data_IF_166447492081
#
_entry.id   IF_166447492081
#
_cell.length_a   1.000
_cell.length_b   1.000
_cell.length_c   1.000
_cell.angle_alpha   90.00
_cell.angle_beta   90.00
_cell.angle_gamma   90.00
#
_symmetry.space_group_name_H-M   'P 1'
#
loop_
_entity.id
_entity.type
_entity.pdbx_description
1 polymer ?
#
# COMPACT_ATOMS: atom_id res chain seq x y z
N UNK A 1 27.76 -21.25 -3.39
CA UNK A 1 28.43 -21.49 -2.39
C UNK A 1 27.40 -22.21 -1.34
N UNK A 2 26.65 -20.58 -0.70
CA UNK A 2 25.38 -20.40 0.10
C UNK A 2 24.59 -21.31 0.20
N UNK A 3 23.84 -21.77 -0.82
CA UNK A 3 22.91 -22.61 -1.45
C UNK A 3 24.03 -23.66 -1.33
N UNK A 4 24.58 -24.37 -2.14
CA UNK A 4 25.08 -25.43 -2.37
C UNK A 4 25.66 -25.71 -0.97
N UNK A 5 26.28 -25.68 0.06
CA UNK A 5 25.93 -25.82 1.42
C UNK A 5 24.46 -26.53 2.27
N UNK A 6 23.72 -25.36 1.76
CA UNK A 6 21.99 -26.09 1.88
C UNK A 6 21.92 -26.92 1.84
N UNK A 7 22.35 -27.36 0.00
CA UNK A 7 21.55 -28.05 -0.13
C UNK A 7 21.87 -29.69 0.72
N UNK A 8 23.89 -29.45 0.75
CA UNK A 8 24.04 -30.57 1.20
C UNK A 8 23.31 -30.44 2.52
N UNK A 9 23.73 -29.99 3.76
CA UNK A 9 23.15 -29.93 5.10
C UNK A 9 21.51 -30.17 5.32
N UNK A 10 20.98 -30.07 4.30
CA UNK A 10 19.30 -30.41 4.44
C UNK A 10 19.20 -32.38 4.11
N UNK A 11 20.38 -33.12 3.26
CA UNK A 11 20.59 -34.29 3.10
C UNK A 11 19.90 -35.33 4.45
N UNK A 12 20.90 -34.68 5.48
CA UNK A 12 20.86 -34.76 6.93
C UNK A 12 19.33 -35.21 7.65
N UNK A 13 18.76 -34.23 7.23
CA UNK A 13 17.49 -34.30 7.68
C UNK A 13 16.16 -34.95 6.92
N UNK A 14 16.61 -35.43 5.94
CA UNK A 14 15.85 -36.31 5.19
C UNK A 14 15.19 -37.80 5.75
N UNK A 15 16.46 -38.26 6.62
CA UNK A 15 16.50 -39.72 7.16
C UNK A 15 15.40 -39.44 8.71
N UNK A 16 15.34 -38.08 9.46
CA UNK A 16 14.62 -37.99 10.37
C UNK A 16 12.71 -37.89 10.56
N UNK A 17 12.24 -38.84 11.09
CA UNK A 17 11.06 -39.00 11.39
C UNK A 17 10.29 -37.94 11.65
N UNK A 18 9.47 -37.21 11.92
CA UNK A 18 8.13 -36.27 12.00
C UNK A 18 8.42 -35.81 13.15
N UNK A 19 8.86 -36.23 13.96
CA UNK A 19 9.01 -36.24 15.91
C UNK A 19 10.38 -35.42 15.79
N UNK A 20 11.14 -36.15 15.56
CA UNK A 20 12.54 -35.69 15.46
C UNK A 20 12.78 -34.74 14.10
N UNK A 21 12.37 -34.39 13.58
CA UNK A 21 12.39 -33.70 12.51
C UNK A 21 11.53 -31.98 13.25
N UNK A 22 10.50 -32.36 14.03
CA UNK A 22 10.06 -31.11 14.49
C UNK A 22 10.72 -30.80 15.82
N UNK A 23 12.00 -31.39 16.52
CA UNK A 23 12.46 -31.03 17.77
C UNK A 23 13.66 -30.10 17.20
N UNK A 24 13.92 -30.66 16.28
CA UNK A 24 15.51 -30.20 15.31
C UNK A 24 15.14 -28.78 14.86
N UNK A 25 13.94 -29.16 13.88
CA UNK A 25 12.91 -27.05 13.72
C UNK A 25 13.09 -26.06 14.96
N UNK A 26 13.09 -26.89 16.14
CA UNK A 26 12.80 -25.75 17.29
C UNK A 26 13.75 -25.70 17.69
N UNK A 27 14.86 -26.41 17.41
CA UNK A 27 16.06 -25.97 18.36
C UNK A 27 16.92 -25.20 17.40
N UNK A 28 17.30 -25.10 15.75
CA UNK A 28 17.39 -23.92 14.73
C UNK A 28 16.18 -22.98 14.57
N UNK A 29 15.32 -22.81 15.42
CA UNK A 29 14.22 -21.57 15.31
C UNK A 29 15.39 -21.22 16.44
N UNK A 30 15.50 -21.87 17.74
CA UNK A 30 16.05 -21.14 18.78
C UNK A 30 17.60 -20.91 19.07
N UNK A 31 18.04 -21.32 17.87
CA UNK A 31 20.03 -21.21 17.23
C UNK A 31 19.96 -20.05 16.81
N UNK A 32 18.59 -19.64 15.33
CA UNK A 32 18.89 -18.62 14.76
C UNK A 32 18.57 -17.00 15.41
N UNK A 33 17.60 -17.48 17.14
CA UNK A 33 17.25 -16.74 17.44
C UNK A 33 18.35 -16.00 18.15
N UNK A 34 18.97 -16.56 18.68
CA UNK A 34 20.81 -16.40 19.36
C UNK A 34 21.35 -15.89 18.75
N UNK A 35 21.84 -16.46 17.57
CA UNK A 35 22.75 -15.98 17.05
C UNK A 35 22.28 -14.29 16.38
N UNK A 36 21.45 -13.89 16.20
CA UNK A 36 20.90 -12.72 15.59
C UNK A 36 20.94 -11.33 17.17
N UNK A 37 20.75 -11.87 18.15
CA UNK A 37 21.16 -11.11 19.25
C UNK A 37 22.54 -11.16 19.66
N UNK A 38 23.51 -11.43 19.04
CA UNK A 38 24.99 -11.31 19.57
C UNK A 38 25.74 -11.12 18.01
N UNK A 39 25.21 -11.55 17.40
CA UNK A 39 26.07 -10.88 15.75
C UNK A 39 25.66 -9.84 14.61
N UNK A 40 26.47 -9.48 14.57
CA UNK A 40 26.47 -8.40 13.21
C UNK A 40 26.00 -9.23 11.93
N UNK A 41 24.45 -8.57 11.09
CA UNK A 41 24.13 -9.26 9.86
C UNK A 41 25.22 -9.74 8.75
N UNK A 42 26.22 -10.65 8.99
CA UNK A 42 26.54 -11.51 8.21
C UNK A 42 25.97 -13.30 7.88
N UNK A 43 26.04 -13.44 7.05
CA UNK A 43 25.35 -15.17 7.00
C UNK A 43 26.45 -15.81 7.61
N UNK A 44 25.77 -16.52 8.31
CA UNK A 44 26.88 -17.26 9.54
C UNK A 44 26.30 -19.13 8.97
N UNK A 45 26.70 -19.85 10.00
CA UNK A 45 26.61 -21.25 9.05
C UNK A 45 25.42 -21.64 10.24
N UNK A 46 25.00 -21.00 10.99
CA UNK A 46 23.66 -20.88 11.45
C UNK A 46 22.16 -20.82 10.55
N UNK A 47 22.62 -19.91 9.72
CA UNK A 47 21.63 -19.52 8.67
C UNK A 47 21.46 -20.28 8.01
N UNK A 48 23.11 -21.09 7.24
CA UNK A 48 22.63 -22.38 6.67
C UNK A 48 22.06 -23.52 7.16
N UNK A 49 22.17 -23.81 8.05
CA UNK A 49 21.50 -24.51 9.36
C UNK A 49 19.90 -24.30 8.80
N UNK A 50 19.28 -23.27 9.03
CA UNK A 50 18.26 -22.58 9.26
C UNK A 50 17.51 -22.90 8.20
N UNK A 51 17.90 -22.66 7.00
CA UNK A 51 17.66 -22.46 5.46
C UNK A 51 17.58 -24.10 5.15
N UNK A 52 18.70 -24.98 5.67
CA UNK A 52 18.36 -26.07 5.18
C UNK A 52 16.72 -27.31 6.31
N UNK A 53 16.87 -26.64 6.82
CA UNK A 53 15.95 -27.08 8.32
C UNK A 53 14.80 -26.52 7.18
N UNK A 54 14.75 -25.41 7.08
CA UNK A 54 13.26 -24.57 6.02
C UNK A 54 12.92 -25.24 5.18
N UNK A 55 14.15 -25.79 4.05
CA UNK A 55 13.79 -26.41 2.43
C UNK A 55 13.46 -28.07 3.00
N UNK A 56 13.67 -28.57 4.13
CA UNK A 56 13.23 -29.75 4.33
C UNK A 56 11.40 -29.81 4.64
N UNK A 57 10.90 -28.92 5.54
CA UNK A 57 9.94 -28.52 5.94
C UNK A 57 9.13 -28.67 4.42
N UNK A 58 9.43 -27.19 3.75
CA UNK A 58 8.52 -27.14 1.92
C UNK A 58 8.85 -28.48 1.56
N UNK A 59 9.78 -29.63 1.71
CA UNK A 59 10.00 -30.92 1.26
C UNK A 59 8.22 -31.97 1.78
N UNK A 60 8.26 -31.37 2.80
CA UNK A 60 7.41 -32.47 3.82
C UNK A 60 5.89 -31.77 3.56
N UNK A 61 5.65 -30.73 3.55
CA UNK A 61 4.45 -29.87 3.41
C UNK A 61 3.81 -29.80 1.96
N UNK A 62 4.92 -29.46 1.31
CA UNK A 62 4.81 -29.50 -0.68
C UNK A 62 4.78 -30.74 -1.29
N UNK A 63 5.50 -31.48 -0.85
CA UNK A 63 6.29 -32.75 -1.48
C UNK A 63 7.22 -32.47 -2.55
N UNK A 64 7.89 -31.15 -2.49
CA UNK A 64 8.67 -30.82 -3.57
C UNK A 64 9.58 -29.82 -3.25
N UNK A 65 10.99 -29.86 -3.25
CA UNK A 65 12.38 -29.41 -3.11
C UNK A 65 12.03 -27.80 -3.37
N UNK A 66 12.65 -26.97 -2.82
CA UNK A 66 13.13 -25.64 -3.56
C UNK A 66 14.76 -25.52 -4.03
N UNK A 67 14.64 -25.32 -5.69
CA UNK A 67 15.26 -24.98 -6.23
C UNK A 67 16.81 -24.00 -5.87
N UNK A 68 17.95 -24.31 -6.16
CA UNK A 68 18.92 -23.39 -5.93
C UNK A 68 18.77 -22.35 -5.83
N UNK A 69 18.45 -21.89 -7.09
CA UNK A 69 17.99 -20.20 -7.63
C UNK A 69 17.23 -19.55 -6.25
N UNK A 70 16.07 -20.26 -6.01
CA UNK A 70 15.01 -19.94 -5.06
C UNK A 70 16.00 -19.67 -3.60
N UNK A 71 16.83 -20.71 -3.12
CA UNK A 71 17.74 -20.58 -1.95
C UNK A 71 18.89 -19.04 -2.48
N UNK A 72 19.13 -19.15 -3.30
CA UNK A 72 20.04 -17.57 -3.85
C UNK A 72 18.95 -16.34 -3.09
N UNK A 73 18.08 -16.87 -3.94
CA UNK A 73 17.07 -14.97 -4.00
C UNK A 73 16.75 -15.01 -2.32
N UNK A 74 16.37 -16.47 -1.77
CA UNK A 74 15.77 -16.12 -0.11
C UNK A 74 17.05 -15.39 0.72
N UNK A 75 18.27 -15.76 0.50
CA UNK A 75 19.64 -15.08 0.81
C UNK A 75 19.75 -13.30 0.92
N UNK A 76 19.66 -13.30 -0.32
CA UNK A 76 19.78 -11.92 -0.98
C UNK A 76 18.24 -11.07 -0.22
N UNK A 77 17.37 -11.90 -0.21
CA UNK A 77 16.30 -11.01 0.82
C UNK A 77 16.78 -10.65 2.05
N UNK A 78 17.15 -11.22 2.68
CA UNK A 78 17.84 -11.97 4.16
C UNK A 78 18.86 -10.77 4.02
N UNK A 79 19.29 -10.67 2.93
CA UNK A 79 20.86 -9.60 3.11
C UNK A 79 20.48 -7.99 3.14
N UNK A 80 19.56 -7.64 2.66
CA UNK A 80 18.44 -6.48 2.52
C UNK A 80 18.82 -6.07 0.96
N UNK A 81 18.54 -6.66 -0.32
CA UNK A 81 18.83 -7.01 -1.36
C UNK A 81 17.39 -7.21 -2.31
N UNK A 82 17.37 -6.63 -3.46
CA UNK A 82 16.58 -7.26 -4.71
C UNK A 82 16.83 -8.69 -5.23
N UNK A 83 16.48 -9.39 -4.92
CA UNK A 83 16.95 -10.75 -5.60
C UNK A 83 16.09 -10.17 -7.19
N UNK A 84 16.76 -10.76 -8.31
CA UNK A 84 15.91 -10.41 -9.66
C UNK A 84 15.81 -11.84 -10.12
N UNK A 85 14.62 -11.99 -9.93
CA UNK A 85 13.70 -13.32 -10.22
C UNK A 85 13.06 -13.13 -11.71
N UNK A 86 13.34 -14.22 -12.54
CA UNK A 86 12.69 -14.42 -13.60
C UNK A 86 10.98 -14.49 -13.28
N UNK A 87 9.94 -14.04 -14.09
CA UNK A 87 8.74 -14.63 -13.85
C UNK A 87 8.74 -16.24 -13.95
N UNK A 88 7.77 -16.80 -13.01
CA UNK A 88 7.89 -18.16 -12.96
C UNK A 88 8.64 -18.74 -12.33
N UNK A 89 9.82 -18.60 -12.07
CA UNK A 89 11.07 -19.00 -10.93
C UNK A 89 10.48 -19.43 -9.42
N UNK A 90 9.34 -18.85 -9.15
CA UNK A 90 9.25 -19.30 -7.84
C UNK A 90 9.63 -18.34 -6.45
N UNK A 91 9.10 -16.77 -7.13
CA UNK A 91 9.07 -15.61 -6.19
C UNK A 91 8.43 -15.86 -5.21
N UNK A 92 7.05 -16.73 -5.00
CA UNK A 92 6.00 -16.31 -3.83
C UNK A 92 7.02 -17.70 -2.85
N UNK A 93 7.76 -18.66 -3.09
CA UNK A 93 8.21 -20.05 -2.35
C UNK A 93 9.70 -19.16 -1.82
N UNK A 94 10.24 -18.27 -2.21
CA UNK A 94 11.40 -17.51 -2.50
C UNK A 94 11.07 -16.18 -0.95
N UNK A 95 10.03 -15.75 -1.08
CA UNK A 95 9.10 -15.01 -0.01
C UNK A 95 8.78 -15.82 1.26
N UNK A 96 8.63 -17.03 1.12
CA UNK A 96 8.07 -17.39 2.24
C UNK A 96 9.62 -18.21 3.09
N UNK A 97 10.43 -18.76 2.10
CA UNK A 97 11.82 -19.48 2.36
C UNK A 97 12.86 -17.70 3.55
N UNK A 98 12.53 -16.82 3.09
CA UNK A 98 13.39 -15.92 3.55
C UNK A 98 12.56 -15.22 5.18
N UNK A 99 10.80 -15.33 4.92
CA UNK A 99 9.95 -14.71 5.70
C UNK A 99 10.05 -15.79 7.09
N UNK A 100 10.41 -17.11 6.85
CA UNK A 100 10.45 -18.15 8.04
C UNK A 100 11.89 -17.56 8.75
N UNK A 101 12.94 -17.60 7.95
CA UNK A 101 14.30 -17.19 8.13
C UNK A 101 14.49 -16.36 9.04
N UNK A 102 13.90 -15.22 8.36
CA UNK A 102 13.68 -13.74 9.59
C UNK A 102 13.13 -13.85 10.47
N UNK A 103 11.67 -14.41 10.51
CA UNK A 103 11.12 -14.61 11.81
C UNK A 103 11.70 -15.41 12.82
N UNK A 104 12.11 -16.79 12.48
CA UNK A 104 13.24 -17.46 13.40
C UNK A 104 13.96 -16.38 13.81
N UNK A 105 14.62 -15.97 13.46
CA UNK A 105 15.47 -14.38 14.03
C UNK A 105 14.83 -13.33 14.65
N UNK A 106 13.50 -13.56 15.64
CA UNK A 106 12.70 -12.76 16.20
C UNK A 106 12.56 -10.94 15.91
N UNK A 107 12.69 -11.18 14.17
CA UNK A 107 12.08 -9.79 14.01
C UNK A 107 10.46 -10.07 13.10
N UNK A 108 9.85 -9.54 13.94
CA UNK A 108 8.37 -9.07 12.67
C UNK A 108 8.71 -9.06 11.50
N UNK A 109 8.03 -9.81 10.66
CA UNK A 109 8.17 -9.46 9.14
C UNK A 109 6.76 -8.84 8.38
N UNK A 110 7.18 -8.15 7.83
CA UNK A 110 6.03 -7.49 6.73
C UNK A 110 6.31 -7.89 5.27
N UNK A 111 5.05 -8.67 4.77
CA UNK A 111 6.04 -8.86 3.34
C UNK A 111 4.68 -8.52 2.70
N UNK A 112 5.31 -7.61 1.59
CA UNK A 112 4.31 -6.26 0.96
C UNK A 112 3.79 -6.85 -0.58
N UNK A 113 2.78 -6.92 -0.68
CA UNK A 113 2.41 -7.03 -2.20
C UNK A 113 1.71 -6.09 -2.90
N UNK A 114 1.54 -6.19 -4.46
CA UNK A 114 0.95 -5.34 -4.63
C UNK A 114 -0.65 -5.00 -4.92
N UNK A 115 -1.17 -6.02 -4.48
CA UNK A 115 -2.88 -5.73 -3.57
C UNK A 115 -3.55 -7.04 -2.99
N UNK A 116 -4.80 -6.41 -2.06
CA UNK A 116 -4.88 -6.70 -0.77
C UNK A 116 -5.43 -8.69 -1.48
N UNK A 117 -5.92 -8.48 -2.23
CA UNK A 117 -5.88 -9.88 -2.86
C UNK A 117 -4.84 -11.20 -2.88
N UNK A 118 -3.76 -10.71 -3.44
CA UNK A 118 -2.70 -11.09 -3.60
C UNK A 118 -1.98 -11.49 -2.22
N UNK A 119 -1.80 -10.27 -1.26
CA UNK A 119 -1.58 -10.36 0.19
C UNK A 119 -2.54 -11.43 0.79
N UNK A 120 -3.72 -12.13 0.82
CA UNK A 120 -4.23 -12.68 1.33
C UNK A 120 -4.43 -14.17 0.92
N UNK A 121 -3.64 -14.24 -0.82
CA UNK A 121 -4.09 -15.51 -1.01
C UNK A 121 -2.21 -16.21 -0.95
N UNK A 122 -1.08 -15.39 -0.54
CA UNK A 122 -0.05 -15.78 -0.35
C UNK A 122 0.53 -16.03 0.87
N UNK A 123 -0.86 -15.75 1.96
CA UNK A 123 -0.77 -15.66 3.40
C UNK A 123 -1.21 -16.89 3.66
N UNK A 124 -2.34 -17.30 2.83
CA UNK A 124 -3.35 -18.77 2.84
C UNK A 124 -2.12 -19.89 2.43
N UNK A 125 -1.75 -19.73 1.57
CA UNK A 125 -0.84 -20.86 0.61
C UNK A 125 0.11 -20.74 1.51
N UNK A 126 0.89 -20.11 2.38
CA UNK A 126 2.09 -20.32 3.35
C UNK A 126 1.43 -21.15 4.36
N UNK A 127 0.04 -20.86 4.98
CA UNK A 127 -0.42 -20.85 6.57
C UNK A 127 0.39 -22.47 6.66
N UNK A 128 0.43 -23.60 5.97
CA UNK A 128 0.83 -24.64 6.14
C UNK A 128 2.16 -25.36 6.59
N UNK A 129 3.01 -24.31 5.89
CA UNK A 129 4.44 -23.90 5.87
C UNK A 129 4.77 -23.16 6.99
N UNK A 130 4.21 -21.83 7.21
CA UNK A 130 4.18 -21.74 8.67
C UNK A 130 4.41 -22.01 9.85
N UNK A 131 3.08 -22.74 9.65
CA UNK A 131 2.59 -23.97 11.25
C UNK A 131 3.78 -24.88 11.37
N UNK A 132 3.92 -25.57 10.57
CA UNK A 132 4.95 -26.68 10.21
C UNK A 132 6.55 -25.97 10.72
N UNK A 133 6.87 -24.93 10.41
CA UNK A 133 7.78 -24.18 10.52
C UNK A 133 7.97 -23.86 12.46
N UNK A 134 6.34 -23.58 13.00
CA UNK A 134 6.05 -23.02 14.29
C UNK A 134 6.44 -21.85 14.25
N UNK A 135 5.89 -20.91 12.90
CA UNK A 135 5.93 -19.50 12.69
C UNK A 135 4.53 -19.23 12.81
N UNK A 136 3.48 -18.01 13.60
CA UNK A 136 2.57 -17.33 13.17
C UNK A 136 2.61 -16.01 11.97
N UNK A 137 1.61 -16.22 11.04
CA UNK A 137 1.14 -15.26 10.23
C UNK A 137 -0.17 -15.37 9.38
N UNK A 138 -0.34 -14.04 9.09
CA UNK A 138 -1.66 -13.10 9.29
C UNK A 138 -1.75 -11.94 7.87
N UNK A 139 -2.83 -12.16 7.25
CA UNK A 139 -2.98 -10.79 6.34
C UNK A 139 -3.73 -9.78 7.08
N UNK A 140 -3.52 -8.32 7.04
CA UNK A 140 -4.21 -7.11 7.23
C UNK A 140 -3.95 -6.47 5.65
N UNK A 141 -5.32 -6.25 5.30
CA UNK A 141 -5.57 -5.74 4.50
C UNK A 141 -6.66 -4.55 4.21
N UNK A 142 -7.24 -3.89 3.29
CA UNK A 142 -8.30 -2.62 3.67
C UNK A 142 -9.57 -3.29 4.03
N UNK A 143 -9.67 -4.45 4.15
CA UNK A 143 -10.93 -5.13 4.48
C UNK A 143 -10.93 -5.89 6.06
N UNK A 144 -9.89 -5.76 6.60
CA UNK A 144 -9.67 -6.02 7.96
C UNK A 144 -9.99 -4.81 8.67
N UNK A 145 -11.04 -5.62 9.58
CA UNK A 145 -12.01 -4.33 10.56
C UNK A 145 -10.49 -3.41 11.75
N UNK A 146 -10.96 -2.34 11.88
CA UNK A 146 -9.86 -1.34 12.72
C UNK A 146 -9.33 -2.64 13.90
N UNK A 147 -10.55 -2.61 14.88
CA UNK A 147 -10.35 -4.06 15.63
C UNK A 147 -9.61 -5.16 16.19
N UNK A 148 -9.62 -5.98 14.60
CA UNK A 148 -8.70 -6.87 14.09
C UNK A 148 -7.25 -6.56 13.92
N UNK A 149 -7.51 -5.43 13.00
CA UNK A 149 -5.74 -5.10 12.60
C UNK A 149 -4.56 -5.02 13.64
N UNK A 150 -5.02 -4.77 14.78
CA UNK A 150 -3.66 -4.86 15.84
C UNK A 150 -3.59 -6.53 15.72
N UNK A 151 -4.70 -7.61 16.10
CA UNK A 151 -4.26 -9.11 16.30
C UNK A 151 -3.68 -9.34 15.29
N UNK A 152 -3.70 -8.79 13.77
CA UNK A 152 -3.04 -9.32 12.76
C UNK A 152 -1.86 -9.03 13.32
N UNK A 153 -1.67 -7.50 13.45
CA UNK A 153 -0.04 -7.19 12.84
C UNK A 153 0.56 -7.94 14.48
N UNK A 154 0.10 -8.73 15.52
CA UNK A 154 0.68 -9.92 16.41
C UNK A 154 1.28 -10.50 15.55
N UNK A 155 1.40 -11.31 14.31
CA UNK A 155 1.81 -12.53 13.76
C UNK A 155 3.35 -11.77 13.80
N UNK A 156 4.33 -13.40 13.43
CA UNK A 156 5.18 -13.22 12.98
C UNK A 156 5.78 -12.72 11.86
N UNK A 157 4.62 -13.47 10.79
CA UNK A 157 4.57 -12.85 9.40
C UNK A 157 3.46 -12.00 9.18
N UNK A 158 3.59 -10.88 8.52
CA UNK A 158 2.43 -9.97 8.24
C UNK A 158 2.26 -9.66 6.97
N UNK A 159 1.19 -10.34 6.33
CA UNK A 159 0.89 -9.48 4.73
C UNK A 159 0.18 -8.68 4.41
N UNK A 160 0.94 -7.81 3.69
CA UNK A 160 -0.37 -6.68 3.65
C UNK A 160 -0.17 -5.65 2.11
N UNK A 161 -0.56 -5.04 2.41
CA UNK A 161 -0.22 -3.65 0.96
C UNK A 161 0.54 -2.81 1.46
N UNK A 162 1.70 -1.95 0.84
CA UNK A 162 2.45 -0.57 1.19
C UNK A 162 1.29 0.34 1.55
N UNK A 163 0.16 0.56 1.12
CA UNK A 163 -1.34 1.17 1.32
C UNK A 163 -0.94 1.17 2.60
N UNK A 164 -1.70 0.12 3.11
CA UNK A 164 -2.20 -0.51 4.66
C UNK A 164 -1.04 -0.10 5.67
N UNK A 165 -0.19 -0.74 5.15
CA UNK A 165 1.32 -0.58 6.10
C UNK A 165 1.24 0.95 6.75
N UNK A 166 1.50 1.67 5.63
CA UNK A 166 1.33 3.12 5.61
C UNK A 166 0.44 4.07 6.64
N UNK A 167 -0.57 3.40 5.52
CA UNK A 167 -2.42 4.12 6.21
C UNK A 167 -1.84 3.74 7.80
N UNK A 168 -1.75 2.92 8.40
CA UNK A 168 -1.96 1.99 9.59
C UNK A 168 -0.54 2.58 10.72
N UNK A 169 0.49 3.35 9.89
CA UNK A 169 1.25 3.56 10.58
C UNK A 169 1.27 5.38 10.97
N UNK A 170 0.28 5.83 9.75
CA UNK A 170 0.34 7.29 9.88
C UNK A 170 -0.49 7.40 10.92
N UNK A 171 -1.85 6.73 10.99
CA UNK A 171 -2.83 6.76 12.22
C UNK A 171 -1.87 6.20 13.65
N UNK A 172 -1.22 5.45 13.72
CA UNK A 172 -0.74 5.51 14.95
C UNK A 172 0.42 6.41 15.08
N UNK A 173 0.94 7.26 14.48
CA UNK A 173 1.79 8.72 14.72
C UNK A 173 0.91 9.11 14.89
N UNK A 174 -0.75 9.41 14.78
CA UNK A 174 -1.27 10.56 15.18
C UNK A 174 -1.70 10.36 16.44
N UNK A 175 -1.85 9.11 16.76
CA UNK A 175 -2.37 8.81 18.12
C UNK A 175 -1.34 9.16 19.17
N UNK A 176 -0.09 8.83 18.81
CA UNK A 176 0.99 9.10 19.24
C UNK A 176 1.32 10.58 19.94
N UNK A 177 1.15 11.37 18.55
CA UNK A 177 1.42 12.72 18.59
C UNK A 177 0.25 13.52 19.39
N UNK A 178 -1.20 13.10 19.54
CA UNK A 178 -2.25 13.47 20.11
C UNK A 178 -1.91 13.28 22.25
N UNK A 179 -1.19 12.04 22.14
CA UNK A 179 -1.07 11.82 23.71
C UNK A 179 0.03 12.17 24.28
N UNK A 180 0.73 13.57 23.92
CA UNK A 180 1.66 14.38 25.04
C UNK A 180 2.86 13.47 25.07
N UNK A 181 3.17 12.81 23.70
CA UNK A 181 5.07 12.28 23.90
C UNK A 181 4.97 10.82 24.04
N UNK A 182 5.64 10.45 23.15
CA UNK A 182 6.16 8.78 22.81
C UNK A 182 6.73 8.29 24.22
N UNK A 183 7.59 9.41 24.94
CA UNK A 183 8.50 8.96 26.62
C UNK A 183 6.86 8.24 27.22
N UNK A 184 5.80 8.88 27.36
CA UNK A 184 4.67 8.76 28.42
C UNK A 184 4.00 7.22 27.66
N UNK A 185 4.26 6.80 26.62
CA UNK A 185 3.91 5.66 26.12
C UNK A 185 4.70 4.49 26.49
N UNK A 186 5.95 4.80 26.17
CA UNK A 186 6.93 3.96 26.20
C UNK A 186 6.73 3.30 27.98
N UNK A 187 6.26 4.47 29.07
CA UNK A 187 6.09 4.54 30.27
C UNK A 187 5.15 3.45 30.67
N UNK A 188 3.73 4.04 29.67
CA UNK A 188 2.36 3.33 30.08
C UNK A 188 2.29 2.02 29.44
N UNK A 189 3.20 1.36 28.73
CA UNK A 189 3.63 -0.19 27.84
C UNK A 189 5.11 -0.66 28.84
N UNK A 190 5.22 -0.32 29.50
CA UNK A 190 6.30 -0.76 30.92
C UNK A 190 5.72 -1.00 31.88
N UNK A 191 4.43 -0.14 32.38
CA UNK A 191 3.60 -0.52 33.70
C UNK A 191 2.79 -1.40 33.56
N UNK A 192 2.49 -1.57 31.89
CA UNK A 192 0.74 -2.56 32.11
C UNK A 192 1.54 -3.83 31.77
N UNK A 193 2.70 -4.59 31.85
CA UNK A 193 3.43 -5.57 31.26
C UNK A 193 3.43 -5.84 29.68
N UNK A 194 3.55 -4.88 28.66
CA UNK A 194 3.20 -5.15 27.59
C UNK A 194 2.04 -5.26 26.99
N UNK A 195 0.92 -5.45 27.45
CA UNK A 195 0.02 -5.79 26.72
C UNK A 195 -0.48 -4.37 26.38
N UNK A 196 -0.48 -4.25 25.15
CA UNK A 196 -0.69 -2.53 23.98
C UNK A 196 -2.60 -2.60 23.96
N UNK A 197 -3.25 -3.12 24.55
CA UNK A 197 -4.78 -3.30 24.36
C UNK A 197 -5.67 -1.63 24.81
N UNK A 198 -4.51 -0.95 25.20
CA UNK A 198 -5.29 0.00 25.98
C UNK A 198 -4.92 2.00 25.08
N UNK A 199 -4.03 1.36 24.08
CA UNK A 199 -3.46 2.65 23.69
C UNK A 199 -3.95 2.94 21.80
N UNK A 200 -4.57 2.16 21.39
CA UNK A 200 -5.04 2.71 19.98
C UNK A 200 -4.05 2.00 19.26
N UNK A 201 -2.76 1.88 19.09
CA UNK A 201 -1.78 1.83 18.37
C UNK A 201 -1.82 0.28 17.77
N UNK A 202 -2.10 0.14 16.54
CA UNK A 202 -2.20 -1.45 16.08
C UNK A 202 -0.36 -2.16 16.04
N UNK A 203 0.10 -1.30 15.12
CA UNK A 203 1.72 -1.74 14.48
C UNK A 203 2.54 -1.88 15.91
N UNK A 204 3.55 -2.96 16.11
CA UNK A 204 4.03 -3.12 16.93
C UNK A 204 5.37 -2.90 16.43
N UNK A 205 5.87 -2.26 15.55
CA UNK A 205 7.00 -1.97 14.64
C UNK A 205 7.47 -2.31 13.59
N UNK A 206 8.28 -2.08 12.31
CA UNK A 206 8.77 -2.34 11.40
C UNK A 206 10.24 -2.74 11.45
N UNK A 207 10.73 -3.76 11.45
CA UNK A 207 11.91 -4.43 11.20
C UNK A 207 12.85 -4.85 10.24
N UNK A 208 11.56 -5.55 9.76
CA UNK A 208 11.66 -6.65 8.49
C UNK A 208 10.97 -6.72 7.31
N UNK A 209 10.75 -5.81 6.41
CA UNK A 209 10.00 -5.83 4.69
C UNK A 209 10.74 -6.36 4.09
N UNK A 210 10.28 -7.28 3.03
CA UNK A 210 9.95 -8.39 2.12
C UNK A 210 9.08 -7.87 1.21
N UNK A 211 9.67 -7.56 -0.09
CA UNK A 211 8.83 -6.36 -1.18
C UNK A 211 8.81 -7.48 -2.33
N UNK A 212 7.27 -7.80 -2.65
CA UNK A 212 7.13 -8.58 -3.72
C UNK A 212 7.27 -7.33 -4.71
N UNK A 213 7.09 -7.64 -6.08
CA UNK A 213 7.25 -6.93 -7.43
C UNK A 213 8.09 -5.41 -6.72
N UNK A 214 9.28 -4.99 -6.02
CA UNK A 214 9.62 -3.99 -5.36
C UNK A 214 10.01 -2.51 -6.26
N UNK A 215 10.10 -3.38 -8.13
CA UNK A 215 10.35 -1.70 -8.88
C UNK A 215 9.04 -1.65 -8.83
N UNK A 216 8.02 -2.11 -8.84
CA UNK A 216 6.31 -1.20 -8.83
C UNK A 216 6.34 -0.11 -7.49
N UNK A 217 6.26 -1.07 -6.42
CA UNK A 217 6.48 -0.80 -4.87
C UNK A 217 7.17 0.51 -4.63
N UNK A 218 8.28 0.23 -4.34
CA UNK A 218 9.55 0.79 -4.55
C UNK A 218 10.13 2.08 -5.15
N UNK A 219 9.43 2.31 -6.46
CA UNK A 219 10.02 3.14 -7.32
C UNK A 219 8.60 4.06 -8.37
N UNK A 220 7.56 2.80 -8.82
CA UNK A 220 6.52 3.59 -9.58
C UNK A 220 5.34 3.97 -8.57
N UNK A 221 5.04 3.89 -8.05
CA UNK A 221 4.06 4.00 -6.79
C UNK A 221 4.74 4.78 -5.81
N UNK A 222 5.80 5.12 -5.48
CA UNK A 222 6.53 5.20 -4.35
C UNK A 222 6.47 6.94 -4.10
N UNK A 223 6.43 7.30 -5.20
CA UNK A 223 6.31 9.07 -5.09
C UNK A 223 4.95 10.05 -4.87
N UNK A 224 4.27 9.05 -4.78
CA UNK A 224 3.15 9.46 -4.31
C UNK A 224 2.41 9.73 -2.91
N UNK A 225 1.99 10.51 -2.52
CA UNK A 225 1.96 10.67 -0.98
C UNK A 225 0.40 9.94 -0.52
N UNK A 226 0.70 9.35 0.26
CA UNK A 226 -0.67 8.74 1.33
C UNK A 226 -0.99 10.00 2.15
N UNK A 227 -2.63 10.45 1.97
CA UNK A 227 -2.78 10.99 2.93
C UNK A 227 -4.32 10.96 3.73
N UNK A 228 -3.85 11.25 5.09
CA UNK A 228 -5.01 10.63 5.96
C UNK A 228 -5.51 11.70 6.38
N UNK A 229 -7.13 12.29 5.94
CA UNK A 229 -7.60 13.29 6.39
C UNK A 229 -8.98 13.07 7.75
N UNK A 230 -9.14 14.33 8.42
CA UNK A 230 -9.94 14.00 9.40
C UNK A 230 -11.09 14.93 8.92
N UNK A 231 -12.30 14.54 9.11
CA UNK A 231 -14.10 15.37 8.96
C UNK A 231 -13.38 16.63 10.37
N UNK A 232 -13.38 17.59 10.24
CA UNK A 232 -13.76 18.89 10.69
C UNK A 232 -14.55 19.61 10.78
N UNK A 233 -15.64 20.13 12.18
CA UNK A 233 -17.18 21.09 11.18
C UNK A 233 -16.66 22.38 11.04
N UNK A 234 -17.07 22.78 9.79
CA UNK A 234 -16.70 24.22 9.75
C UNK A 234 -18.30 24.60 9.34
N UNK A 235 -18.96 25.19 10.36
CA UNK A 235 -19.95 26.14 10.17
C UNK A 235 -20.07 27.19 8.96
N UNK A 236 -19.26 27.66 9.39
CA UNK A 236 -18.68 28.91 8.11
C UNK A 236 -18.91 28.42 6.97
N UNK A 237 -17.94 27.68 6.71
CA UNK A 237 -17.89 26.75 5.05
C UNK A 237 -19.34 26.37 4.95
N UNK A 238 -19.83 25.61 5.41
CA UNK A 238 -20.98 25.18 5.10
C UNK A 238 -22.03 26.34 5.23
N UNK A 239 -22.32 27.06 6.16
CA UNK A 239 -23.39 28.09 5.52
C UNK A 239 -22.78 29.37 4.33
N UNK A 240 -21.38 29.50 3.71
CA UNK A 240 -21.30 30.09 2.81
C UNK A 240 -21.64 29.06 1.73
N UNK A 241 -21.15 27.63 1.34
CA UNK A 241 -21.70 26.94 0.33
C UNK A 241 -23.27 27.15 -0.13
N UNK A 242 -24.29 26.97 1.11
CA UNK A 242 -25.50 27.57 0.76
C UNK A 242 -25.17 28.61 0.27
N UNK A 243 -25.16 30.02 0.46
CA UNK A 243 -25.27 31.11 -0.34
C UNK A 243 -24.15 31.49 -1.06
N UNK A 244 -23.34 29.99 -1.19
CA UNK A 244 -22.69 30.05 -2.99
C UNK A 244 -23.48 29.71 -3.82
N UNK A 245 -24.55 28.70 -3.62
CA UNK A 245 -25.42 28.13 -4.57
C UNK A 245 -26.59 29.36 -4.82
N UNK A 246 -27.32 29.90 -3.56
CA UNK A 246 -28.12 31.16 -3.74
C UNK A 246 -27.94 31.97 -4.53
N UNK A 247 -26.57 32.61 -4.97
CA UNK A 247 -26.00 33.17 -5.49
C UNK A 247 -25.59 32.77 -6.97
N UNK A 248 -25.23 31.87 -7.42
CA UNK A 248 -25.29 31.06 -8.41
C UNK A 248 -26.40 30.84 -8.85
N UNK A 249 -27.78 30.52 -8.25
CA UNK A 249 -28.81 30.41 -9.14
C UNK A 249 -29.24 31.54 -9.38
N UNK A 250 -29.06 33.10 -9.12
CA UNK A 250 -29.24 34.57 -9.23
C UNK A 250 -28.68 34.67 -10.41
N UNK A 251 -26.99 34.31 -11.11
CA UNK A 251 -26.27 34.95 -11.86
C UNK A 251 -27.01 33.56 -13.05
N UNK A 252 -26.61 34.74 -14.34
CA UNK A 252 -27.75 34.15 -15.90
C UNK A 252 -26.49 33.72 -16.94
N UNK A 253 -26.84 32.78 -17.20
CA UNK A 253 -25.36 31.81 -18.25
C UNK A 253 -25.81 33.12 -19.69
N UNK A 254 -24.71 33.08 -20.19
CA UNK A 254 -24.18 33.86 -21.19
C UNK A 254 -24.01 35.46 -21.05
N UNK A 255 -24.53 35.74 -19.60
CA UNK A 255 -24.32 37.39 -19.58
C UNK A 255 -22.97 37.63 -18.39
N UNK A 256 -23.28 36.66 -17.26
CA UNK A 256 -22.69 36.90 -15.98
C UNK A 256 -21.94 35.68 -15.73
N UNK A 257 -22.15 34.66 -16.49
CA UNK A 257 -21.01 33.63 -16.49
C UNK A 257 -21.13 33.01 -18.53
N UNK A 258 -20.40 32.21 -18.59
CA UNK A 258 -19.54 31.52 -19.40
C UNK A 258 -18.74 30.17 -19.35
N UNK A 259 -19.93 28.60 -19.70
CA UNK A 259 -19.86 27.55 -19.90
C UNK A 259 -18.73 27.56 -21.09
N UNK A 260 -17.70 26.89 -21.21
CA UNK A 260 -16.70 25.84 -21.85
C UNK A 260 -16.50 24.38 -21.93
N UNK A 261 -17.43 23.79 -22.72
CA UNK A 261 -17.66 22.62 -22.97
C UNK A 261 -16.16 21.94 -22.98
N UNK A 262 -15.31 22.31 -23.96
CA UNK A 262 -14.37 21.14 -24.62
C UNK A 262 -13.15 21.59 -23.27
N UNK A 263 -13.13 22.28 -22.85
CA UNK A 263 -12.27 22.55 -21.46
C UNK A 263 -12.99 22.18 -19.75
N UNK A 264 -14.37 22.00 -20.17
CA UNK A 264 -14.84 21.69 -18.76
C UNK A 264 -14.75 22.47 -17.89
N UNK A 265 -15.19 24.13 -18.22
CA UNK A 265 -14.56 24.99 -16.94
C UNK A 265 -15.95 26.14 -17.08
N UNK A 266 -16.15 26.84 -15.81
CA UNK A 266 -17.19 27.67 -15.77
C UNK A 266 -16.39 28.98 -15.32
N UNK A 267 -16.90 29.98 -15.75
CA UNK A 267 -16.64 30.89 -15.86
C UNK A 267 -17.09 32.57 -15.60
N UNK A 268 -16.97 33.01 -14.69
CA UNK A 268 -17.59 34.46 -14.07
C UNK A 268 -16.90 35.58 -15.16
N UNK A 269 -17.69 36.42 -16.13
CA UNK A 269 -17.93 37.51 -17.26
C UNK A 269 -17.46 38.57 -15.93
N UNK A 270 -16.78 39.72 -16.82
CA UNK A 270 -16.81 40.78 -16.11
C UNK A 270 -17.85 41.38 -15.30
N UNK A 271 -19.40 41.11 -16.48
CA UNK A 271 -20.18 41.80 -15.52
C UNK A 271 -20.99 40.96 -14.44
N UNK A 272 -20.57 39.44 -14.60
CA UNK A 272 -20.92 38.81 -13.51
C UNK A 272 -19.94 39.22 -12.14
N UNK A 273 -19.04 39.32 -12.13
CA UNK A 273 -18.02 39.77 -11.20
C UNK A 273 -18.41 40.97 -10.58
N UNK A 274 -18.90 42.23 -11.60
CA UNK A 274 -19.17 43.25 -11.09
C UNK A 274 -20.38 42.69 -10.43
N UNK A 275 -22.03 42.32 -10.38
CA UNK A 275 -22.87 41.99 -10.09
C UNK A 275 -22.75 41.14 -8.87
N UNK A 276 -21.81 39.95 -8.84
CA UNK A 276 -21.75 39.22 -7.41
C UNK A 276 -21.28 40.44 -6.70
N UNK A 277 -20.53 41.27 -6.57
CA UNK A 277 -19.78 42.11 -5.93
C UNK A 277 -20.98 42.50 -4.76
N UNK A 278 -22.03 43.24 -5.97
CA UNK A 278 -23.04 43.72 -5.09
C UNK A 278 -23.64 43.02 -4.53
N UNK A 279 -24.11 42.24 -4.88
CA UNK A 279 -24.82 40.84 -3.98
C UNK A 279 -24.49 40.13 -3.26
N UNK A 280 -22.64 40.48 -2.62
CA UNK A 280 -22.31 40.20 -1.47
C UNK A 280 -22.09 41.42 -0.69
N UNK A 281 -22.11 42.49 -0.50
CA UNK A 281 -22.33 43.56 0.41
C UNK A 281 -22.77 43.55 1.65
N UNK A 282 -23.65 43.13 1.55
CA UNK A 282 -23.92 42.92 3.13
C UNK A 282 -24.31 41.11 3.73
N UNK A 283 -23.44 40.67 3.33
CA UNK A 283 -23.34 39.00 3.15
C UNK A 283 -22.38 38.32 4.64
N UNK A 284 -21.89 39.51 4.97
CA UNK A 284 -20.98 39.21 6.19
C UNK A 284 -19.28 39.16 5.91
N UNK A 285 -18.61 38.75 6.87
CA UNK A 285 -17.38 39.26 6.47
C UNK A 285 -16.47 37.94 5.45
N UNK A 286 -16.67 37.06 5.61
CA UNK A 286 -16.27 35.52 4.41
C UNK A 286 -16.57 36.04 3.01
N UNK A 287 -17.63 37.07 2.68
CA UNK A 287 -17.66 37.24 1.69
C UNK A 287 -17.41 38.29 1.19
N UNK A 288 -16.78 39.05 1.73
CA UNK A 288 -15.71 40.68 1.75
C UNK A 288 -14.56 40.38 1.04
N UNK A 289 -14.16 39.29 1.02
CA UNK A 289 -13.02 38.82 0.23
C UNK A 289 -13.10 38.46 -1.29
N UNK A 290 -12.93 39.47 -2.35
CA UNK A 290 -13.93 39.15 -3.75
C UNK A 290 -13.24 37.86 -4.15
N UNK A 291 -11.96 37.50 -3.98
CA UNK A 291 -10.86 36.48 -4.85
C UNK A 291 -11.96 34.77 -4.12
N UNK A 292 -12.34 35.07 -2.89
CA UNK A 292 -13.10 33.91 -2.60
C UNK A 292 -14.23 33.59 -2.62
N UNK A 293 -15.16 34.96 -2.49
CA UNK A 293 -16.42 35.12 -3.25
C UNK A 293 -16.66 34.31 -4.75
N UNK A 294 -15.61 34.85 -5.63
CA UNK A 294 -15.52 34.75 -7.25
C UNK A 294 -15.20 32.95 -6.91
N UNK A 295 -14.43 32.46 -5.96
CA UNK A 295 -13.71 30.79 -6.22
C UNK A 295 -15.00 30.04 -5.58
N UNK A 296 -15.86 30.25 -4.58
CA UNK A 296 -17.04 29.91 -4.26
C UNK A 296 -17.91 29.83 -5.27
N UNK A 297 -18.14 30.89 -5.56
CA UNK A 297 -19.74 30.91 -6.71
C UNK A 297 -19.46 30.47 -8.27
N UNK A 298 -17.78 30.25 -8.63
CA UNK A 298 -17.36 29.18 -9.97
C UNK A 298 -17.82 27.82 -9.53
N UNK A 299 -17.34 27.55 -8.28
CA UNK A 299 -17.27 26.02 -7.91
C UNK A 299 -18.72 26.26 -7.53
N UNK A 300 -19.49 26.95 -7.15
CA UNK A 300 -21.20 26.67 -7.15
C UNK A 300 -21.55 26.59 -8.61
N UNK A 301 -21.16 26.99 -9.13
CA UNK A 301 -21.45 27.02 -11.14
C UNK A 301 -21.20 25.70 -11.64
N UNK A 302 -20.36 25.44 -11.29
CA UNK A 302 -19.26 24.12 -11.69
C UNK A 302 -20.31 23.25 -11.71
N UNK A 303 -20.11 22.78 -9.84
CA UNK A 303 -21.10 21.49 -9.41
C UNK A 303 -21.98 21.65 -10.14
N UNK A 304 -23.20 23.05 -10.38
CA UNK A 304 -24.35 22.50 -10.93
C UNK A 304 -24.69 22.27 -12.21
N UNK A 305 -23.49 22.72 -12.96
CA UNK A 305 -23.47 22.83 -14.23
C UNK A 305 -22.67 21.69 -15.53
N UNK A 306 -21.78 21.35 -14.59
CA UNK A 306 -20.48 20.22 -15.25
C UNK A 306 -20.59 19.11 -14.42
N UNK A 307 -21.56 19.00 -13.17
CA UNK A 307 -21.00 17.74 -12.42
C UNK A 307 -22.53 17.11 -12.68
N UNK A 308 -22.46 15.64 -13.28
CA UNK A 308 -23.59 14.85 -14.17
C UNK A 308 -24.09 13.75 -12.64
N UNK A 309 -25.38 13.40 -12.30
CA UNK A 309 -25.17 12.63 -11.43
C UNK A 309 -25.56 11.51 -12.45
N UNK A 310 -24.99 10.38 -11.84
CA UNK A 310 -24.55 8.92 -12.22
C UNK A 310 -23.93 8.99 -13.33
N UNK A 311 -22.92 9.84 -13.85
CA UNK A 311 -22.02 10.06 -14.61
C UNK A 311 -20.42 10.18 -13.49
N UNK A 312 -20.22 11.52 -12.80
CA UNK A 312 -19.72 11.47 -11.63
C UNK A 312 -19.92 11.26 -10.11
N UNK A 313 -21.04 11.16 -9.62
CA UNK A 313 -21.28 11.10 -8.79
C UNK A 313 -22.95 10.32 -8.81
N UNK A 314 -22.99 9.60 -7.61
CA UNK A 314 -24.16 9.03 -7.34
C UNK A 314 -25.14 9.35 -6.10
N UNK A 315 -26.06 9.71 -5.84
CA UNK A 315 -26.81 9.39 -4.22
C UNK A 315 -26.88 8.63 -3.35
N UNK A 316 -26.15 7.86 -2.32
CA UNK A 316 -26.10 7.12 -1.80
C UNK A 316 -26.37 7.02 0.18
N UNK A 317 -27.69 6.94 0.26
CA UNK A 317 -27.72 6.68 1.94
C UNK A 317 -28.01 8.18 2.02
N UNK A 318 -28.17 9.54 1.38
CA UNK A 318 -28.40 10.86 1.93
C UNK A 318 -26.83 11.66 1.37
N UNK A 319 -26.26 10.94 0.88
CA UNK A 319 -24.75 11.34 0.85
C UNK A 319 -24.20 11.20 -0.56
N UNK A 320 -23.51 11.95 -0.88
CA UNK A 320 -22.74 12.13 -2.45
C UNK A 320 -21.69 11.23 -2.09
N UNK A 321 -21.69 10.27 -3.47
CA UNK A 321 -20.30 9.30 -3.59
C UNK A 321 -19.85 9.59 -4.86
N UNK A 322 -18.72 9.60 -5.01
CA UNK A 322 -17.95 9.97 -6.20
C UNK A 322 -18.41 8.45 -7.22
N UNK A 323 -17.82 8.85 -8.76
CA UNK A 323 -17.92 7.62 -9.55
C UNK A 323 -16.59 8.07 -10.07
N UNK A 324 -15.84 7.07 -10.14
CA UNK A 324 -14.45 7.14 -11.11
C UNK A 324 -14.87 7.07 -12.88
N UNK A 325 -14.45 8.07 -13.35
CA UNK A 325 -14.59 8.35 -14.37
C UNK A 325 -14.55 6.96 -15.79
N UNK A 326 -13.03 6.38 -15.26
CA UNK A 326 -12.38 5.23 -15.88
C UNK A 326 -12.73 4.06 -15.68
N UNK A 327 -12.93 3.90 -14.65
CA UNK A 327 -13.53 2.62 -14.19
C UNK A 327 -14.77 1.84 -14.21
N UNK A 328 -15.78 3.17 -14.00
CA UNK A 328 -17.00 3.16 -13.59
C UNK A 328 -17.34 2.62 -12.20
N UNK A 329 -16.63 2.64 -11.21
CA UNK A 329 -16.30 2.21 -9.75
C UNK A 329 -16.71 3.29 -8.60
N UNK A 330 -17.50 3.15 -7.85
CA UNK A 330 -18.02 3.66 -6.67
C UNK A 330 -16.30 4.24 -5.78
N UNK A 331 -15.96 5.14 -5.69
CA UNK A 331 -15.07 5.86 -5.12
C UNK A 331 -15.27 6.41 -3.81
N UNK A 332 -15.66 5.39 -3.04
CA UNK A 332 -16.54 5.62 -1.27
C UNK A 332 -15.12 6.55 -0.44
N UNK A 333 -13.95 6.66 -0.59
CA UNK A 333 -12.94 6.76 -0.18
C UNK A 333 -12.73 8.67 -0.72
N UNK A 334 -12.97 8.95 -1.91
CA UNK A 334 -12.74 9.88 -2.13
C UNK A 334 -14.00 10.98 -2.16
N UNK A 335 -13.49 12.27 -1.41
CA UNK A 335 -14.14 13.63 -1.76
C UNK A 335 -13.69 14.54 -2.67
N UNK A 336 -14.55 15.45 -3.20
CA UNK A 336 -14.15 16.36 -3.58
C UNK A 336 -13.65 17.51 -2.60
N UNK A 337 -12.32 18.52 -3.36
CA UNK A 337 -11.64 19.04 -2.64
C UNK A 337 -12.57 20.53 -2.96
N UNK A 338 -11.56 21.83 -1.96
CA UNK A 338 -12.13 23.25 -1.90
C UNK A 338 -13.20 23.45 -1.84
N UNK A 339 -14.20 23.01 -0.79
CA UNK A 339 -15.33 23.31 -0.76
C UNK A 339 -16.30 22.78 -1.74
N UNK A 340 -15.98 22.03 -3.08
CA UNK A 340 -16.95 21.44 -4.19
C UNK A 340 -17.74 20.44 -3.47
N UNK A 341 -17.45 19.46 -2.64
CA UNK A 341 -17.89 18.61 -2.03
C UNK A 341 -19.45 19.22 -1.19
N UNK A 342 -18.83 19.99 -0.23
CA UNK A 342 -19.98 20.87 0.35
C UNK A 342 -21.21 22.04 -0.56
N UNK A 343 -20.91 22.10 -1.65
CA UNK A 343 -20.82 22.80 -2.78
C UNK A 343 -22.47 22.24 -3.37
N UNK A 344 -21.88 21.15 -4.17
CA UNK A 344 -22.41 19.85 -4.43
C UNK A 344 -23.96 19.46 -3.67
N UNK A 345 -23.17 19.38 -2.47
CA UNK A 345 -24.24 18.77 -1.49
C UNK A 345 -25.72 20.16 -1.40
N UNK A 346 -24.90 20.93 -0.63
CA UNK A 346 -25.67 22.09 -0.66
C UNK A 346 -26.84 22.37 -2.30
N UNK A 347 -26.15 22.36 -3.47
CA UNK A 347 -27.13 22.25 -5.03
C UNK A 347 -28.09 21.13 -4.69
N UNK A 348 -27.80 20.42 -4.51
CA UNK A 348 -28.59 18.94 -4.21
C UNK A 348 -29.59 19.02 -3.09
N UNK A 349 -29.84 19.76 -2.35
CA UNK A 349 -30.06 20.33 -0.86
C UNK A 349 -30.44 19.16 -0.26
N UNK A 350 -28.72 18.42 0.41
CA UNK A 350 -28.56 17.12 1.09
C UNK A 350 -27.87 17.67 1.95
N UNK A 351 -27.97 17.28 3.20
CA UNK A 351 -26.89 17.15 4.46
C UNK A 351 -25.60 17.79 4.40
N UNK A 352 -24.87 18.84 4.38
CA UNK A 352 -23.33 19.36 4.38
C UNK A 352 -22.36 18.22 4.96
N UNK A 353 -21.65 18.32 4.81
CA UNK A 353 -20.55 16.83 5.17
C UNK A 353 -19.43 18.16 5.47
N UNK A 354 -19.04 17.80 7.18
CA UNK A 354 -17.90 18.31 7.11
C UNK A 354 -16.53 18.51 6.29
N UNK A 355 -15.99 19.47 5.71
CA UNK A 355 -14.86 19.53 4.92
C UNK A 355 -13.57 18.64 5.77
N UNK A 356 -12.93 18.29 5.02
CA UNK A 356 -11.64 16.81 4.96
C UNK A 356 -10.54 17.84 5.25
N UNK A 357 -9.92 17.93 6.79
CA UNK A 357 -8.65 18.51 6.80
C UNK A 357 -7.37 17.94 6.72
N UNK A 358 -6.16 17.80 5.99
CA UNK A 358 -4.98 16.98 5.96
C UNK A 358 -4.66 16.45 7.84
N UNK A 359 -4.65 15.42 7.93
CA UNK A 359 -4.18 15.06 9.43
C UNK A 359 -3.11 14.58 9.82
N UNK A 360 -2.35 13.95 8.41
CA UNK A 360 -1.15 13.43 8.02
C UNK A 360 -0.86 13.37 6.53
N UNK A 361 0.14 13.68 6.57
CA UNK A 361 0.90 13.35 4.81
C UNK A 361 1.92 12.56 5.13
N UNK A 362 2.54 11.28 4.29
CA UNK A 362 3.54 10.80 4.17
C UNK A 362 3.75 10.22 3.22
N UNK A 363 4.78 10.32 2.20
CA UNK A 363 4.86 9.47 0.64
C UNK A 363 5.47 8.69 0.82
N UNK A 364 5.09 6.99 0.37
CA UNK A 364 5.97 5.59 0.44
C UNK A 364 7.37 5.82 0.55
N UNK A 365 8.02 6.67 -0.52
CA UNK A 365 9.60 6.68 -0.75
C UNK A 365 10.07 7.01 0.81
N UNK A 366 9.54 7.91 1.34
CA UNK A 366 10.02 8.89 2.81
C UNK A 366 9.67 7.29 3.91
N UNK A 367 8.50 6.88 3.36
CA UNK A 367 8.50 5.72 4.38
C UNK A 367 9.64 4.69 4.51
N UNK A 368 10.04 3.96 3.46
CA UNK A 368 10.50 3.05 2.89
C UNK A 368 11.96 3.76 3.55
N UNK A 369 12.49 4.49 3.58
CA UNK A 369 13.84 5.22 3.75
C UNK A 369 14.35 5.51 5.10
N UNK A 370 13.53 5.12 6.09
CA UNK A 370 13.04 4.90 7.73
C UNK A 370 13.41 3.58 7.79
N UNK A 371 13.11 2.59 7.37
CA UNK A 371 12.32 1.05 7.74
C UNK A 371 14.35 0.59 7.32
N UNK A 372 14.32 -0.06 9.12
CA UNK A 372 16.17 -0.70 9.08
C UNK A 372 16.51 -1.57 8.00
N UNK A 373 15.64 -2.65 7.27
CA UNK A 373 15.86 -3.64 6.64
C UNK A 373 14.83 -3.71 5.57
N UNK A 374 15.26 -3.66 4.28
CA UNK A 374 14.43 -4.04 3.27
C UNK A 374 14.80 -5.01 2.41
N UNK A 375 14.37 -6.09 2.06
CA UNK A 375 14.81 -6.96 0.88
C UNK A 375 13.76 -6.75 0.01
N UNK A 376 13.53 -7.90 -1.18
CA UNK A 376 12.31 -7.97 -1.98
C UNK A 376 12.92 -8.86 -3.49
N UNK A 377 12.04 -8.75 -4.48
CA UNK A 377 12.28 -9.36 -5.67
C UNK A 377 11.70 -8.67 -6.41
N UNK A 378 11.50 -8.53 -7.75
CA UNK A 378 11.21 -8.42 -9.05
C UNK A 378 11.46 -9.17 -10.07
N UNK A 379 10.86 -9.14 -11.22
CA UNK A 379 11.34 -9.99 -12.30
C UNK A 379 12.01 -8.69 -13.80
N UNK A 380 12.42 -7.32 -12.92
CA UNK A 380 12.51 -6.30 -13.84
C UNK A 380 13.77 -5.50 -13.14
N UNK A 381 14.34 -6.02 -12.08
CA UNK A 381 15.08 -5.10 -11.20
C UNK A 381 16.17 -3.84 -12.28
N UNK A 382 16.73 -5.00 -13.35
CA UNK A 382 17.88 -4.16 -13.81
C UNK A 382 17.62 -2.96 -15.05
N UNK A 383 16.29 -2.67 -15.05
CA UNK A 383 16.06 -0.79 -15.33
C UNK A 383 15.88 -0.15 -14.24
N UNK A 384 15.93 -0.47 -12.98
CA UNK A 384 15.43 0.53 -11.93
C UNK A 384 16.48 0.29 -10.72
N UNK A 385 17.49 -0.43 -11.37
CA UNK A 385 18.56 -0.71 -10.60
C UNK A 385 19.34 0.84 -9.51
N UNK A 386 19.35 1.62 -11.06
CA UNK A 386 20.04 2.95 -10.27
C UNK A 386 19.56 3.91 -9.15
N UNK A 387 18.01 3.37 -9.66
CA UNK A 387 17.25 4.45 -8.75
C UNK A 387 16.69 3.88 -7.57
N UNK A 388 16.83 1.93 -7.34
CA UNK A 388 16.97 1.48 -5.95
C UNK A 388 18.65 1.63 -5.47
N UNK A 389 19.55 1.41 -6.32
CA UNK A 389 20.80 2.32 -5.16
C UNK A 389 20.56 3.23 -4.75
N UNK A 390 20.62 4.54 -5.45
CA UNK A 390 20.67 5.34 -5.30
C UNK A 390 19.75 6.19 -3.77
N UNK A 391 18.08 5.39 -3.92
CA UNK A 391 17.28 6.09 -2.99
C UNK A 391 17.20 5.31 -1.66
N UNK A 392 17.73 4.33 -1.78
CA UNK A 392 16.96 3.17 -0.75
C UNK A 392 18.44 2.69 -0.25
N UNK A 393 19.64 2.62 -0.86
CA UNK A 393 20.71 1.97 -0.84
C UNK A 393 21.00 0.35 -1.21
N UNK A 394 19.93 0.08 -1.71
CA UNK A 394 19.53 -1.32 -2.03
C UNK A 394 20.43 -1.96 -3.63
N UNK A 395 21.17 -3.41 -2.64
CA UNK A 395 21.98 -3.67 -4.50
C UNK A 395 20.89 -5.08 -5.14
N UNK A 396 21.54 -5.23 -5.91
CA UNK A 396 20.15 -6.43 -7.30
C UNK A 396 21.35 -7.27 -6.86
N UNK A 397 20.89 -8.91 -6.84
CA UNK A 397 21.19 -9.72 -7.25
C UNK A 397 20.67 -10.57 -7.91
N UNK A 398 21.14 -10.52 -9.01
CA UNK A 398 20.34 -11.15 -10.35
C UNK A 398 20.29 -12.83 -9.62
N UNK A 399 19.32 -13.31 -10.05
CA UNK A 399 19.32 -14.87 -9.56
C UNK A 399 19.57 -15.93 -11.24
N UNK A 400 19.92 -16.79 -11.45
CA UNK A 400 20.23 -17.17 -12.40
C UNK A 400 18.46 -17.75 -12.72
N UNK A 401 18.01 -18.18 -13.87
CA UNK A 401 17.27 -18.98 -13.89
C UNK A 401 17.29 -20.46 -14.22
N UNK A 402 16.49 -21.35 -13.44
CA UNK A 402 16.68 -22.77 -12.85
C UNK A 402 16.39 -23.79 -14.16
N UNK A 403 16.18 -23.28 -16.03
CA UNK A 403 16.49 -23.99 -16.97
C UNK A 403 16.16 -22.65 -17.66
N UNK A 404 17.25 -23.00 -18.82
CA UNK A 404 17.74 -21.95 -20.14
C UNK A 404 16.10 -21.55 -20.43
N UNK A 405 16.09 -20.14 -20.68
CA UNK A 405 14.98 -19.50 -21.36
C UNK A 405 15.14 -20.18 -22.93
N UNK A 406 14.15 -20.52 -23.47
CA UNK A 406 13.48 -21.07 -24.13
C UNK A 406 12.24 -19.94 -25.25
N UNK A 407 12.54 -18.99 -24.55
CA UNK A 407 11.82 -17.99 -25.63
C UNK A 407 12.62 -17.36 -26.59
N UNK A 408 11.52 -17.48 -27.55
CA UNK A 408 12.37 -16.58 -28.88
C UNK A 408 11.18 -15.70 -29.13
N UNK A 409 11.69 -14.11 -29.62
CA UNK A 409 11.14 -13.34 -30.20
C UNK A 409 11.15 -13.43 -31.61
N UNK A 410 10.22 -13.63 -32.23
CA UNK A 410 9.43 -13.52 -33.58
C UNK A 410 9.55 -12.27 -34.46
N UNK A 411 9.81 -11.41 -33.51
CA UNK A 411 9.26 -10.30 -33.91
C UNK A 411 8.13 -9.30 -33.95
N UNK A 412 7.62 -8.04 -34.54
CA UNK A 412 6.70 -7.54 -34.14
C UNK A 412 6.06 -7.17 -35.93
N UNK A 413 4.67 -7.61 -35.81
CA UNK A 413 3.61 -7.82 -36.86
C UNK A 413 3.01 -6.41 -36.75
N UNK A 414 2.87 -5.78 -37.72
CA UNK A 414 1.82 -4.46 -37.24
C UNK A 414 0.65 -4.58 -38.54
N UNK A 415 -0.24 -4.20 -38.04
CA UNK A 415 -1.86 -4.63 -38.63
C UNK A 415 -2.70 -3.04 -38.97
N UNK A 416 -3.11 -2.83 -39.63
CA UNK A 416 -4.06 -1.31 -40.22
C UNK A 416 -4.86 -1.25 -39.29
N UNK A 417 -5.74 -2.34 -38.67
CA UNK A 417 -6.83 -2.57 -37.93
C UNK A 417 -6.97 -3.17 -36.91
N UNK A 418 -7.68 -3.09 -35.91
CA UNK A 418 -7.75 -3.78 -34.24
C UNK A 418 -7.95 -5.29 -35.19
N UNK A 419 -9.13 -5.03 -35.65
CA UNK A 419 -10.57 -6.46 -36.28
C UNK A 419 -8.84 -7.31 -37.22
N UNK A 420 -8.17 -7.32 -37.83
CA UNK A 420 -6.74 -7.72 -38.33
C UNK A 420 -5.59 -8.18 -37.34
N UNK A 421 -5.77 -7.41 -36.51
CA UNK A 421 -4.52 -7.66 -35.08
C UNK A 421 -5.37 -9.16 -34.41
N UNK A 422 -6.84 -9.20 -34.63
CA UNK A 422 -7.56 -9.31 -33.46
C UNK A 422 -7.65 -11.10 -34.31
N UNK A 423 -8.14 -11.26 -35.45
CA UNK A 423 -8.03 -12.09 -36.69
C UNK A 423 -6.52 -13.13 -36.39
N UNK A 424 -5.26 -12.24 -36.74
CA UNK A 424 -3.62 -12.70 -36.55
C UNK A 424 -3.61 -13.78 -35.06
N UNK A 425 -4.00 -12.75 -34.02
CA UNK A 425 -3.87 -13.27 -32.66
C UNK A 425 -4.63 -14.88 -32.44
N UNK A 426 -5.70 -14.80 -33.01
CA UNK A 426 -6.83 -16.07 -32.83
C UNK A 426 -6.34 -17.08 -33.66
N UNK A 427 -5.13 -16.88 -34.74
CA UNK A 427 -4.95 -17.50 -35.78
C UNK A 427 -3.74 -17.97 -35.22
N UNK A 428 -2.82 -17.56 -34.08
CA UNK A 428 -1.64 -17.93 -33.73
C UNK A 428 -1.61 -18.57 -32.31
N UNK A 429 -2.77 -18.81 -31.53
CA UNK A 429 -3.33 -18.97 -30.42
C UNK A 429 -3.35 -20.59 -30.84
#
# INVERSE_FOLDING_TARGET
>A
KLADQVISARVALEYLNEDQLAEQLADLRALSKFVCNVQSARTTASHVQAMAGINEAVRRVFGFRPHREQIIGAFAILEGSIAEMATGEGKTLTANLSAIAAAWQGMPVHVITANDYLAARDCELGQELYAYCGVTAASVTGETPPHARAAGYNHEIVYCTARDMLADHLRDSLILLGKAGRLKHALAGARNGGKGEASGIVMRGVQQVIVDEADSVLIDEAVTPLIISTPKPDELLAAAAVKAVELARALTEGKDYMINQDVRNVELTRAGRARLAKMVLDAGPFWQRRDRAEELVNTALYSMKMMVRDKHYIIQEGKVVLVDELTGRLARERTLSLGMQQVLEAALDLEISPPSEVSARLSFQRYFQRLTRIGGMTGTAKETKAELGKIYGLAIVPVPTHKPSQRRNLGYRVFGTNAEKLHAIVQDA
#
